data_IF_714042224162
#
_entry.id   IF_714042224162
#
_cell.length_a   1.000
_cell.length_b   1.000
_cell.length_c   1.000
_cell.angle_alpha   90.00
_cell.angle_beta   90.00
_cell.angle_gamma   90.00
#
_symmetry.space_group_name_H-M   'P 1'
#
loop_
_entity.id
_entity.type
_entity.pdbx_description
1 polymer ?
#
# COMPACT_ATOMS: atom_id res chain seq x y z
N UNK A 1 -14.03 8.37 -6.01
CA UNK A 1 -12.90 7.91 -6.48
C UNK A 1 -12.76 7.56 -4.63
N UNK A 2 -11.34 6.35 -4.29
CA UNK A 2 -11.51 6.02 -3.80
C UNK A 2 -9.80 5.83 -3.74
N UNK A 3 -9.36 4.99 -2.39
CA UNK A 3 -8.21 5.01 -2.12
C UNK A 3 -7.87 4.04 -1.16
N UNK A 4 -7.19 3.29 -1.23
CA UNK A 4 -6.71 1.84 0.04
C UNK A 4 -5.52 2.32 0.52
N UNK A 5 -5.43 2.41 1.75
CA UNK A 5 -4.53 2.81 2.64
C UNK A 5 -3.44 2.22 3.56
N UNK A 6 -2.54 1.69 3.23
CA UNK A 6 -1.88 0.89 4.31
C UNK A 6 -0.85 2.17 5.15
N UNK A 7 -0.50 1.63 6.29
CA UNK A 7 0.32 2.31 7.34
C UNK A 7 0.99 1.15 8.02
N UNK A 8 2.34 1.07 7.93
CA UNK A 8 3.36 0.42 8.53
C UNK A 8 4.24 1.05 9.28
N UNK A 9 4.32 0.54 10.70
CA UNK A 9 5.71 0.51 11.52
C UNK A 9 7.12 0.22 11.45
N UNK A 10 7.78 0.75 11.05
CA UNK A 10 8.76 -0.54 10.83
C UNK A 10 10.23 0.06 12.39
N UNK A 11 10.93 -0.87 12.78
CA UNK A 11 11.88 -0.76 14.14
C UNK A 11 12.53 0.90 13.55
N UNK A 12 12.98 0.90 12.23
CA UNK A 12 13.69 2.00 12.02
C UNK A 12 13.72 2.25 10.07
N UNK A 13 14.09 3.21 10.06
CA UNK A 13 13.86 3.88 8.44
C UNK A 13 14.54 2.72 7.98
N UNK A 14 15.71 1.77 7.84
CA UNK A 14 16.44 0.98 7.19
C UNK A 14 15.52 0.31 6.97
N UNK A 15 14.94 -0.66 7.53
CA UNK A 15 13.86 -1.63 7.68
C UNK A 15 12.63 -1.10 6.31
N UNK A 16 12.18 0.52 6.92
CA UNK A 16 11.13 0.99 6.04
C UNK A 16 12.19 1.02 4.34
N UNK A 17 12.95 1.56 4.23
CA UNK A 17 13.41 1.41 2.82
C UNK A 17 13.20 0.39 1.83
N UNK A 18 14.05 -1.02 2.70
CA UNK A 18 13.71 -2.14 2.36
C UNK A 18 12.42 -2.52 2.23
N UNK A 19 11.51 -2.26 2.58
CA UNK A 19 10.23 -2.96 2.75
C UNK A 19 9.31 -2.19 1.44
N UNK A 20 9.59 -0.63 1.32
CA UNK A 20 9.52 0.18 0.31
C UNK A 20 9.49 -0.31 -0.89
N UNK A 21 11.13 -0.30 -0.96
CA UNK A 21 11.55 -1.15 -2.47
C UNK A 21 10.96 -2.28 -2.73
N UNK A 22 10.55 -3.25 -2.00
CA UNK A 22 9.67 -4.58 -2.07
C UNK A 22 8.58 -4.46 -2.46
N UNK A 23 8.01 -3.32 -1.81
CA UNK A 23 6.12 -2.91 -1.83
C UNK A 23 6.18 -2.30 -3.29
N UNK A 24 7.55 -1.52 -3.71
CA UNK A 24 7.20 -0.41 -5.07
C UNK A 24 7.05 -1.55 -5.89
N UNK A 25 8.25 -2.56 -6.13
CA UNK A 25 8.47 -3.99 -7.12
C UNK A 25 6.52 -4.85 -7.23
N UNK A 26 6.72 -5.26 -5.81
CA UNK A 26 5.34 -5.87 -5.99
C UNK A 26 3.80 -5.02 -6.36
N UNK A 27 3.58 -4.41 -6.29
CA UNK A 27 2.82 -3.24 -6.50
C UNK A 27 2.99 -2.53 -7.41
N UNK A 28 3.82 -2.14 -7.99
CA UNK A 28 4.22 -2.13 -9.68
C UNK A 28 4.03 -2.95 -10.42
N UNK A 29 3.94 -4.57 -10.07
CA UNK A 29 3.69 -5.05 -11.26
C UNK A 29 1.86 -5.94 -11.56
N UNK A 30 1.33 -4.77 -10.38
CA UNK A 30 -0.44 -4.52 -10.26
C UNK A 30 -0.77 -3.88 -10.93
N UNK A 31 -0.10 -2.47 -11.15
CA UNK A 31 -0.85 -1.10 -11.52
C UNK A 31 -1.45 -1.64 -12.63
N UNK A 32 -1.36 -2.08 -14.04
CA UNK A 32 -1.76 -2.65 -14.79
C UNK A 32 -3.12 -3.78 -14.89
N UNK A 33 -2.88 -4.34 -13.75
CA UNK A 33 -3.97 -5.64 -13.88
C UNK A 33 -5.02 -4.95 -12.95
N UNK A 34 -5.00 -4.29 -11.89
CA UNK A 34 -6.05 -3.86 -11.02
C UNK A 34 -6.53 -2.43 -11.82
N UNK A 35 -5.74 -1.82 -12.67
CA UNK A 35 -6.04 -0.51 -13.22
C UNK A 35 -6.07 0.81 -12.25
N UNK A 36 -4.95 0.60 -11.72
CA UNK A 36 -4.95 1.83 -10.40
C UNK A 36 -4.60 2.90 -11.18
N UNK A 37 -5.78 4.18 -10.40
CA UNK A 37 -5.87 5.14 -10.76
C UNK A 37 -4.55 6.18 -10.06
N UNK A 38 -3.90 5.52 -9.41
CA UNK A 38 -2.80 6.28 -8.49
C UNK A 38 -2.19 5.53 -7.74
N UNK A 39 -0.90 5.37 -7.48
CA UNK A 39 0.03 4.89 -5.83
C UNK A 39 1.23 5.58 -5.69
N UNK A 40 1.41 5.84 -4.72
CA UNK A 40 2.23 6.57 -3.49
C UNK A 40 2.56 5.69 -2.46
N UNK A 41 3.96 5.64 -2.26
CA UNK A 41 4.51 5.02 -1.41
C UNK A 41 5.55 5.99 -0.67
N UNK A 42 5.23 6.44 0.62
CA UNK A 42 6.18 7.09 1.46
C UNK A 42 7.07 6.67 2.32
N UNK A 43 7.78 7.24 2.92
CA UNK A 43 8.80 6.62 4.48
C UNK A 43 8.98 7.67 5.02
N UNK A 44 9.05 8.12 6.57
CA UNK A 44 9.69 8.85 7.65
C UNK A 44 10.93 8.29 7.93
N UNK A 45 11.92 9.31 8.44
CA UNK A 45 12.90 9.10 9.45
C UNK A 45 12.41 8.04 10.54
N UNK A 46 11.34 8.38 11.23
CA UNK A 46 11.47 7.32 12.36
C UNK A 46 10.94 5.78 11.85
N UNK A 47 10.86 5.59 10.33
CA UNK A 47 10.25 3.89 10.04
C UNK A 47 9.19 3.88 9.62
N UNK A 48 8.16 4.95 9.73
CA UNK A 48 6.75 4.67 9.18
C UNK A 48 7.07 4.51 7.20
N UNK A 49 5.66 3.76 7.03
CA UNK A 49 5.88 3.52 5.63
C UNK A 49 4.25 3.98 5.22
N UNK A 50 3.84 4.35 4.22
CA UNK A 50 2.31 5.05 4.04
C UNK A 50 2.31 4.25 2.41
N UNK A 51 1.54 3.78 1.84
CA UNK A 51 0.84 2.89 0.53
C UNK A 51 -0.26 3.59 0.67
N UNK A 52 -0.75 4.41 -0.66
CA UNK A 52 -2.41 4.56 -0.54
C UNK A 52 -1.93 4.19 -2.43
N UNK A 53 -3.31 3.78 -2.76
CA UNK A 53 -3.50 3.34 -4.11
C UNK A 53 -4.85 3.91 -4.47
N UNK A 54 -4.68 4.81 -5.33
CA UNK A 54 -6.49 5.46 -6.02
C UNK A 54 -7.19 4.48 -6.72
N UNK A 55 -8.52 4.56 -6.66
CA UNK A 55 -8.96 2.93 -7.88
C UNK A 55 -10.53 4.37 -8.27
N UNK A 56 -11.16 4.41 -9.30
CA UNK A 56 -11.51 5.14 -10.26
C UNK A 56 -13.09 4.78 -9.68
N UNK A 57 -12.79 3.25 -9.19
CA UNK A 57 -14.02 2.56 -8.88
C UNK A 57 -14.11 1.55 -7.82
N UNK A 58 -14.82 1.57 -7.45
CA UNK A 58 -15.11 1.21 -6.04
C UNK A 58 -15.14 -0.97 -6.69
N UNK A 59 -15.91 -1.69 -7.58
CA UNK A 59 -15.45 -2.96 -8.13
C UNK A 59 -13.71 -3.14 -8.49
N UNK A 60 -13.27 -1.79 -8.80
CA UNK A 60 -11.59 -2.51 -8.73
C UNK A 60 -10.99 -2.18 -7.84
N UNK A 61 -11.51 -1.38 -6.67
CA UNK A 61 -10.94 -1.95 -5.50
C UNK A 61 -10.93 -3.22 -5.16
N UNK A 62 -12.19 -3.31 -4.92
CA UNK A 62 -12.75 -4.93 -4.19
C UNK A 62 -11.71 -6.51 -5.05
N UNK A 63 -11.73 -6.11 -6.14
CA UNK A 63 -11.05 -7.33 -6.74
C UNK A 63 -9.82 -6.43 -6.10
N UNK A 64 -9.29 -5.70 -5.80
CA UNK A 64 -7.43 -5.61 -5.77
C UNK A 64 -7.56 -5.98 -4.43
N UNK A 65 -8.42 -6.07 -3.28
CA UNK A 65 -8.73 -6.68 -1.89
C UNK A 65 -8.30 -7.79 -1.94
N UNK A 66 -9.14 -8.10 -2.61
CA UNK A 66 -9.23 -10.08 -2.90
C UNK A 66 -7.76 -10.69 -2.88
N UNK A 67 -6.24 -9.43 -3.67
CA UNK A 67 -5.55 -10.14 -4.47
C UNK A 67 -4.30 -9.61 -3.72
N UNK A 68 -4.79 -8.81 -2.69
CA UNK A 68 -3.91 -8.19 -1.91
C UNK A 68 -3.54 -8.59 -0.63
N UNK A 69 -4.30 -9.92 -0.23
CA UNK A 69 -4.03 -10.49 0.80
C UNK A 69 -2.95 -11.27 0.53
N UNK A 70 -2.32 -12.39 -0.31
CA UNK A 70 -1.35 -13.02 -0.56
C UNK A 70 0.06 -11.88 -0.57
N UNK A 71 -0.49 -10.39 -0.98
CA UNK A 71 0.59 -9.47 -0.96
C UNK A 71 1.21 -8.95 0.45
N UNK A 72 0.16 -8.81 1.53
CA UNK A 72 0.11 -8.54 3.09
C UNK A 72 0.63 -9.83 3.55
N UNK A 73 0.56 -11.13 3.27
CA UNK A 73 0.66 -12.54 3.82
C UNK A 73 2.61 -12.29 4.26
N UNK A 74 2.70 -11.67 2.25
CA UNK A 74 3.98 -12.16 2.30
C UNK A 74 5.24 -11.01 2.90
N UNK A 75 4.46 -9.77 3.12
CA UNK A 75 5.30 -8.80 3.83
C UNK A 75 5.60 -9.24 5.50
N UNK A 76 4.53 -10.31 5.67
CA UNK A 76 4.31 -10.11 7.17
C UNK A 76 4.94 -11.48 7.42
N UNK A 77 5.53 -11.95 5.92
CA UNK A 77 6.70 -13.14 6.39
C UNK A 77 8.32 -12.82 6.49
N UNK A 78 8.04 -11.73 5.34
CA UNK A 78 9.37 -11.02 5.39
C UNK A 78 9.98 -10.31 6.05
N UNK A 79 8.97 -8.96 6.92
CA UNK A 79 9.25 -7.95 7.70
C UNK A 79 8.49 -8.32 9.07
N UNK A 80 9.39 -7.34 10.08
CA UNK A 80 8.27 -7.54 11.14
C UNK A 80 8.12 -5.61 11.54
N UNK A 81 6.52 -5.71 11.69
CA UNK A 81 5.82 -4.56 11.34
C UNK A 81 4.52 -4.25 12.18
N UNK A 82 4.06 -3.14 12.91
CA UNK A 82 3.04 -2.79 13.00
C UNK A 82 1.84 -2.45 11.97
N UNK A 83 0.78 -2.96 11.91
CA UNK A 83 0.09 -2.53 10.53
C UNK A 83 -1.22 -1.69 11.12
N UNK A 84 -1.56 -0.52 10.39
CA UNK A 84 -2.91 -0.07 10.34
C UNK A 84 -3.41 -0.08 8.97
N UNK A 85 -4.40 -0.32 8.50
CA UNK A 85 -4.67 -0.16 7.02
C UNK A 85 -6.48 0.38 6.77
N UNK A 86 -6.44 0.96 5.68
CA UNK A 86 -8.56 1.43 6.03
C UNK A 86 -8.72 1.64 4.56
N UNK A 87 -9.80 1.92 3.90
CA UNK A 87 -10.50 2.53 2.41
C UNK A 87 -11.16 3.83 2.64
N UNK A 88 -10.00 4.72 2.03
CA UNK A 88 -10.88 6.24 2.51
C UNK A 88 -11.77 6.54 1.46
N UNK A 89 -12.28 7.38 1.14
CA UNK A 89 -13.38 8.05 -0.01
C UNK A 89 -12.10 9.81 -0.41
N UNK A 90 -12.56 10.19 -1.47
CA UNK A 90 -11.91 11.33 -1.43
C UNK A 90 -12.98 12.21 -1.01
N UNK A 91 -12.40 13.38 -0.04
CA UNK A 91 -14.09 14.22 -0.10
C UNK A 91 -13.52 15.70 -0.76
N UNK A 92 -11.59 15.85 -0.85
CA UNK A 92 -11.43 16.88 -1.48
C UNK A 92 -10.11 16.11 -2.27
N UNK A 93 -9.69 16.45 -3.60
CA UNK A 93 -9.26 16.13 -3.97
C UNK A 93 -8.42 17.73 -5.21
N UNK A 94 -7.47 17.90 -4.69
CA UNK A 94 -6.63 19.12 -5.72
C UNK A 94 -5.90 18.83 -6.55
#
# INVERSE_FOLDING_TARGET
MYAKVYQYKFPGISEAKVAAAYCSDKLGQKIDEHNFHGLGILISQEGDLTIWIKFDDVAKLKAFNKDADQFVHDLKTSFVFKENKYVGIYVYNY
#
